data_IF_409828605504
#
_entry.id   IF_409828605504
#
_cell.length_a   1.000
_cell.length_b   1.000
_cell.length_c   1.000
_cell.angle_alpha   90.00
_cell.angle_beta   90.00
_cell.angle_gamma   90.00
#
_symmetry.space_group_name_H-M   'P 1'
#
loop_
_entity.id
_entity.type
_entity.pdbx_description
1 polymer ?
#
# COMPACT_ATOMS: atom_id res chain seq x y z
N UNK A 1 -28.23 13.76 1.36
CA UNK A 1 -27.04 13.41 1.81
C UNK A 1 -26.56 11.75 1.32
N UNK A 2 -25.07 11.63 0.38
CA UNK A 2 -24.58 10.71 -0.46
C UNK A 2 -24.66 9.41 0.85
N UNK A 3 -24.59 8.18 0.05
CA UNK A 3 -24.23 6.93 1.24
C UNK A 3 -22.99 6.88 1.23
N UNK A 4 -22.75 5.63 2.17
CA UNK A 4 -21.10 5.89 2.21
C UNK A 4 -20.51 4.98 1.21
N UNK A 5 -20.98 4.47 0.76
CA UNK A 5 -20.47 3.92 -1.07
C UNK A 5 -20.39 4.89 -1.75
N UNK A 6 -21.41 5.17 -2.04
CA UNK A 6 -20.91 6.93 -2.83
C UNK A 6 -19.94 7.47 -2.85
N UNK A 7 -20.08 7.99 -1.09
CA UNK A 7 -18.85 9.16 -0.69
C UNK A 7 -17.49 8.65 -0.87
N UNK A 8 -17.57 7.06 -0.79
CA UNK A 8 -15.92 6.40 -1.14
C UNK A 8 -15.44 5.83 -2.53
N UNK A 9 -16.24 6.41 -3.38
CA UNK A 9 -15.68 6.35 -4.86
C UNK A 9 -15.27 7.20 -5.26
N UNK A 10 -15.22 8.45 -4.42
CA UNK A 10 -14.72 9.65 -4.55
C UNK A 10 -13.10 9.79 -3.98
N UNK A 11 -12.85 9.34 -3.09
CA UNK A 11 -11.93 9.06 -1.92
C UNK A 11 -10.70 8.60 -2.88
N UNK A 12 -9.97 9.74 -3.40
CA UNK A 12 -8.85 9.63 -3.81
C UNK A 12 -7.99 8.03 -3.54
N UNK A 13 -7.71 7.74 -5.09
CA UNK A 13 -6.87 6.12 -3.97
C UNK A 13 -5.28 6.74 -3.87
N UNK A 14 -4.53 6.05 -2.58
CA UNK A 14 -3.83 6.21 -2.07
C UNK A 14 -2.73 5.37 -1.26
N UNK A 15 -1.97 4.86 -1.72
CA UNK A 15 -0.98 3.85 -0.94
C UNK A 15 0.30 3.67 -0.80
N UNK A 16 0.56 4.09 0.10
CA UNK A 16 2.10 4.09 0.94
C UNK A 16 2.56 2.75 1.78
N UNK A 17 3.47 2.24 1.17
CA UNK A 17 4.19 1.23 2.69
C UNK A 17 5.87 2.17 2.78
N UNK A 18 5.63 2.60 4.32
CA UNK A 18 6.64 3.29 4.94
C UNK A 18 7.30 2.48 5.34
N UNK A 19 8.51 2.08 6.00
CA UNK A 19 8.97 1.33 7.23
C UNK A 19 9.99 2.30 7.84
N UNK A 20 10.04 2.16 9.01
CA UNK A 20 10.19 2.72 10.27
C UNK A 20 11.03 2.30 11.10
N UNK A 21 11.86 2.63 11.78
CA UNK A 21 12.81 2.16 12.59
C UNK A 21 12.56 3.31 14.00
N UNK A 22 13.00 2.34 15.08
CA UNK A 22 13.49 3.07 16.43
C UNK A 22 13.28 4.70 16.59
N UNK A 23 12.42 5.30 17.69
CA UNK A 23 12.17 6.35 17.41
C UNK A 23 11.30 6.97 16.53
N UNK A 24 10.85 6.69 15.50
CA UNK A 24 9.95 6.57 14.43
C UNK A 24 10.55 7.39 13.19
N UNK A 25 11.76 6.69 12.93
CA UNK A 25 12.99 7.20 11.66
C UNK A 25 12.30 6.08 10.32
N UNK A 26 11.71 6.87 9.48
CA UNK A 26 11.01 6.47 8.22
C UNK A 26 12.34 6.26 7.47
N UNK A 27 12.93 5.29 7.00
CA UNK A 27 14.26 4.98 6.25
C UNK A 27 13.82 4.42 4.75
N UNK A 28 12.85 4.00 4.71
CA UNK A 28 12.58 3.65 3.20
C UNK A 28 10.68 3.76 2.93
N UNK A 29 10.62 4.34 1.47
CA UNK A 29 9.05 4.29 1.40
C UNK A 29 8.84 3.98 -0.25
N UNK A 30 7.64 3.11 -0.20
CA UNK A 30 7.33 3.06 -1.52
C UNK A 30 5.61 3.41 -1.83
N UNK A 31 5.76 4.28 -2.89
CA UNK A 31 4.55 4.97 -3.63
C UNK A 31 3.73 4.46 -4.37
N UNK A 32 2.21 4.58 -4.33
CA UNK A 32 1.28 4.10 -5.35
C UNK A 32 0.32 5.25 -5.39
N UNK A 33 1.21 6.21 -5.46
CA UNK A 33 0.19 7.61 -5.50
C UNK A 33 -1.65 7.40 -5.45
N UNK A 34 -1.75 6.77 -7.26
CA UNK A 34 -3.13 6.73 -7.77
C UNK A 34 -3.85 5.28 -7.49
N UNK A 35 -3.31 4.33 -6.53
CA UNK A 35 -3.63 3.24 -5.65
C UNK A 35 -4.21 2.13 -7.30
N UNK A 36 -3.32 2.32 -8.36
CA UNK A 36 -3.14 1.29 -9.47
C UNK A 36 -2.92 0.24 -9.23
N UNK A 37 -1.75 -0.07 -8.05
CA UNK A 37 -1.46 -1.86 -8.46
C UNK A 37 -1.63 -2.13 -7.04
N UNK A 38 -1.63 -1.54 -6.14
CA UNK A 38 -2.10 -1.98 -4.39
C UNK A 38 -2.73 -0.80 -3.89
N UNK A 39 -4.24 -0.38 -3.96
CA UNK A 39 -4.67 0.09 -3.09
C UNK A 39 -5.38 -0.38 -1.55
N UNK A 40 -5.63 0.47 -0.99
CA UNK A 40 -5.69 -0.07 0.57
C UNK A 40 -5.28 -1.08 1.37
N UNK A 41 -3.67 -0.64 1.24
CA UNK A 41 -2.67 -1.78 1.55
C UNK A 41 -3.48 -2.05 3.15
N UNK A 42 -3.45 -3.25 4.06
CA UNK A 42 -3.75 -3.70 4.99
C UNK A 42 -2.54 -4.04 6.13
N UNK A 43 -1.49 -4.76 5.04
CA UNK A 43 -0.36 -4.80 5.65
C UNK A 43 0.82 -5.48 4.44
N UNK A 44 1.89 -5.52 5.01
CA UNK A 44 3.15 -5.25 4.39
C UNK A 44 4.21 -6.26 5.18
N UNK A 45 4.72 -7.24 4.35
CA UNK A 45 5.52 -8.72 4.85
C UNK A 45 7.11 -8.71 3.59
N UNK A 46 7.93 -8.10 4.11
CA UNK A 46 9.55 -8.05 3.93
C UNK A 46 10.41 -9.47 3.67
N UNK A 47 10.04 -10.13 2.70
CA UNK A 47 10.74 -11.76 2.83
C UNK A 47 11.52 -12.11 1.30
N UNK A 48 12.70 -12.51 1.44
CA UNK A 48 13.52 -13.30 0.76
C UNK A 48 13.52 -11.91 -0.60
N UNK A 49 13.99 -10.73 -0.40
CA UNK A 49 14.72 -9.20 -1.35
C UNK A 49 12.83 -8.95 -2.00
N UNK A 50 11.81 -9.37 -1.27
CA UNK A 50 10.42 -8.96 -2.02
C UNK A 50 9.26 -8.32 -1.13
N UNK A 51 9.02 -7.15 -0.90
CA UNK A 51 7.30 -7.04 0.09
C UNK A 51 6.43 -7.82 -0.92
N UNK A 52 5.86 -8.23 -0.21
CA UNK A 52 4.18 -8.83 -0.22
C UNK A 52 3.54 -8.19 0.55
N UNK A 53 2.50 -7.62 -0.39
CA UNK A 53 1.40 -6.19 0.40
C UNK A 53 0.08 -6.74 -0.01
N UNK A 54 -0.50 -6.78 1.11
CA UNK A 54 -2.10 -7.35 1.17
C UNK A 54 -2.82 -6.13 1.28
N UNK A 55 -3.96 -5.99 0.73
CA UNK A 55 -5.26 -5.15 0.42
C UNK A 55 -6.47 -5.83 0.97
N UNK A 56 -7.14 -4.90 2.11
CA UNK A 56 -8.46 -5.43 2.53
C UNK A 56 -9.49 -5.12 1.30
N UNK A 57 -9.23 -4.34 0.13
CA UNK A 57 -10.13 -4.72 -1.57
C UNK A 57 -9.70 -5.44 -2.29
N UNK A 58 -7.89 -5.37 -2.54
CA UNK A 58 -7.47 -6.38 -3.66
C UNK A 58 -8.00 -7.98 -3.90
N UNK A 59 -8.05 -8.26 -5.03
CA UNK A 59 -8.66 -9.79 -4.93
C UNK A 59 -7.56 -10.20 -5.28
N UNK A 60 -6.25 -9.66 -4.59
CA UNK A 60 -4.56 -10.45 -4.97
C UNK A 60 -3.82 -9.92 -4.11
N UNK A 61 -3.05 -10.68 -4.01
CA UNK A 61 -1.30 -9.92 -3.07
C UNK A 61 -0.82 -9.57 -4.46
N UNK A 62 -0.21 -7.86 -3.96
CA UNK A 62 0.92 -7.48 -4.57
C UNK A 62 2.24 -8.01 -4.30
N UNK A 63 3.39 -7.87 -5.35
CA UNK A 63 4.47 -8.25 -4.93
C UNK A 63 5.45 -7.38 -5.55
N UNK A 64 6.38 -6.78 -4.62
CA UNK A 64 7.76 -5.48 -4.97
C UNK A 64 8.99 -6.53 -5.21
N UNK A 65 9.21 -6.30 -5.93
CA UNK A 65 10.76 -7.11 -5.76
C UNK A 65 11.89 -5.73 -5.56
N UNK A 66 12.27 -5.56 -4.42
CA UNK A 66 13.41 -4.72 -4.16
C UNK A 66 14.90 -4.99 -4.79
N UNK A 67 15.01 -5.22 -5.47
CA UNK A 67 16.45 -4.98 -6.84
C UNK A 67 16.14 -4.80 -7.43
N UNK A 68 14.33 -4.27 -7.83
CA UNK A 68 14.44 -3.59 -9.25
C UNK A 68 13.94 -2.26 -8.91
N UNK A 69 14.04 -2.02 -7.74
CA UNK A 69 13.97 -0.29 -7.30
C UNK A 69 15.05 0.23 -7.32
#
# INVERSE_FOLDING_TARGET
LFSQDVLMKFVPRYSLVAELHDGGVCTRSFHDPNGLVAAYISEVHEYDGSLYIGSFRSPYVAKLDLRDV
#
